data_IF_091838861552
#
_entry.id   IF_091838861552
#
_cell.length_a   1.000
_cell.length_b   1.000
_cell.length_c   1.000
_cell.angle_alpha   90.00
_cell.angle_beta   90.00
_cell.angle_gamma   90.00
#
_symmetry.space_group_name_H-M   'P 1'
#
loop_
_entity.id
_entity.type
_entity.pdbx_description
1 polymer ?
#
# COMPACT_ATOMS: atom_id res chain seq x y z
N UNK A 1 -5.40 -26.25 9.24
CA UNK A 1 -5.67 -24.52 9.44
C UNK A 1 -5.08 -24.20 11.00
N UNK A 2 -3.99 -23.63 10.71
CA UNK A 2 -3.44 -22.55 11.91
C UNK A 2 -4.86 -22.03 12.66
N UNK A 3 -3.93 -21.43 13.51
CA UNK A 3 -4.75 -20.20 14.70
C UNK A 3 -4.84 -18.94 14.09
N UNK A 4 -6.30 -18.19 13.84
CA UNK A 4 -6.00 -17.10 13.17
C UNK A 4 -5.13 -16.33 13.67
N UNK A 5 -4.16 -16.27 14.99
CA UNK A 5 -3.38 -15.75 15.08
C UNK A 5 -1.78 -16.03 14.28
N UNK A 6 -1.69 -17.01 14.05
CA UNK A 6 -0.46 -17.55 13.55
C UNK A 6 -0.85 -17.58 12.39
N UNK A 7 -2.00 -17.47 11.12
CA UNK A 7 -2.64 -17.16 9.62
C UNK A 7 -1.59 -15.25 9.80
N UNK A 8 -2.13 -14.78 10.84
CA UNK A 8 -1.76 -13.26 10.64
C UNK A 8 -0.04 -13.25 10.89
N UNK A 9 0.86 -13.61 11.33
CA UNK A 9 1.86 -13.62 11.37
C UNK A 9 2.94 -14.07 10.50
N UNK A 10 2.10 -15.21 9.86
CA UNK A 10 2.45 -15.47 8.40
C UNK A 10 2.05 -14.87 7.21
N UNK A 11 1.00 -13.69 7.02
CA UNK A 11 0.95 -13.14 6.06
C UNK A 11 1.88 -11.76 6.38
N UNK A 12 1.91 -11.60 7.51
CA UNK A 12 3.05 -10.41 7.94
C UNK A 12 4.16 -10.97 7.34
N UNK A 13 4.86 -12.03 7.79
CA UNK A 13 6.07 -12.30 7.03
C UNK A 13 6.19 -12.39 5.53
N UNK A 14 5.11 -12.94 4.91
CA UNK A 14 5.26 -12.59 3.80
C UNK A 14 4.88 -11.33 2.94
N UNK A 15 4.00 -10.40 3.56
CA UNK A 15 4.34 -9.10 3.49
C UNK A 15 5.85 -8.31 3.28
N UNK A 16 6.33 -8.41 4.87
CA UNK A 16 7.23 -8.21 5.03
C UNK A 16 8.52 -8.54 3.79
N UNK A 17 8.51 -9.95 3.55
CA UNK A 17 9.46 -10.08 2.64
C UNK A 17 9.38 -9.25 0.87
N UNK A 18 8.14 -9.40 0.63
CA UNK A 18 7.03 -8.61 -0.38
C UNK A 18 7.58 -7.19 -0.35
N UNK A 19 7.70 -6.31 1.31
CA UNK A 19 8.26 -5.02 0.96
C UNK A 19 10.04 -5.04 0.74
N UNK A 20 10.30 -5.67 0.89
CA UNK A 20 11.63 -5.70 1.16
C UNK A 20 12.27 -5.73 -0.18
N UNK A 21 11.68 -6.86 -0.83
CA UNK A 21 12.36 -7.11 -2.51
C UNK A 21 11.60 -5.44 -3.25
N UNK A 22 10.44 -4.56 -2.91
CA UNK A 22 9.84 -4.18 -3.85
C UNK A 22 11.00 -2.78 -3.19
N UNK A 23 12.22 -2.68 -1.96
CA UNK A 23 12.77 -1.66 -1.78
C UNK A 23 13.93 -2.18 -2.64
N UNK A 24 14.25 -3.55 -2.85
CA UNK A 24 15.38 -3.83 -3.64
C UNK A 24 15.68 -3.36 -4.93
N UNK A 25 13.81 -3.88 -5.62
CA UNK A 25 14.23 -3.52 -6.76
C UNK A 25 13.49 -1.51 -6.97
N UNK A 26 13.46 -1.05 -6.30
CA UNK A 26 13.59 0.68 -6.18
C UNK A 26 15.15 0.91 -5.96
N UNK A 27 15.71 0.29 -5.46
CA UNK A 27 17.11 0.53 -5.43
C UNK A 27 17.79 0.72 -6.72
N UNK A 28 17.64 -0.66 -7.82
CA UNK A 28 18.23 -0.77 -8.62
C UNK A 28 17.31 -0.38 -10.23
N UNK A 29 16.26 0.22 -9.18
CA UNK A 29 15.48 1.07 -10.82
C UNK A 29 15.82 1.84 -11.55
N UNK A 30 16.93 2.64 -11.38
CA UNK A 30 17.38 3.28 -12.30
C UNK A 30 16.55 4.45 -13.28
N UNK A 31 17.18 4.08 -14.15
CA UNK A 31 16.05 4.58 -15.49
C UNK A 31 15.61 3.93 -16.52
N UNK A 32 15.36 2.99 -15.93
CA UNK A 32 15.14 2.07 -16.56
C UNK A 32 13.45 1.67 -16.47
N UNK A 33 12.33 2.61 -17.60
CA UNK A 33 11.68 2.30 -17.54
C UNK A 33 10.69 0.76 -17.66
N UNK A 34 11.28 -0.31 -17.71
CA UNK A 34 11.11 -1.70 -18.08
C UNK A 34 10.53 -2.03 -16.43
N UNK A 35 11.37 -1.52 -15.08
CA UNK A 35 11.26 -1.78 -14.02
C UNK A 35 10.13 -1.56 -13.15
N UNK A 36 9.68 -0.46 -13.62
CA UNK A 36 8.53 0.81 -13.22
C UNK A 36 7.49 -0.07 -13.04
N UNK A 37 6.54 -1.04 -13.95
CA UNK A 37 5.74 -1.66 -14.67
C UNK A 37 5.34 -2.72 -13.75
N UNK A 38 6.80 -3.32 -13.36
CA UNK A 38 7.06 -4.38 -12.39
C UNK A 38 7.13 -4.37 -10.82
N UNK A 39 7.54 -2.94 -10.90
CA UNK A 39 8.01 -2.44 -9.06
C UNK A 39 6.16 -2.26 -8.80
N UNK A 40 5.63 -1.53 -9.85
CA UNK A 40 3.87 -1.17 -9.53
C UNK A 40 3.07 -1.93 -9.11
N UNK A 41 3.53 -3.12 -10.38
CA UNK A 41 2.39 -4.29 -10.02
C UNK A 41 2.92 -4.83 -8.36
N UNK A 42 3.96 -4.96 -8.24
CA UNK A 42 4.36 -5.50 -6.38
C UNK A 42 4.00 -4.64 -5.24
N UNK A 43 3.77 -3.33 -5.89
CA UNK A 43 2.96 -2.72 -4.64
C UNK A 43 1.58 -2.50 -4.37
N UNK A 44 0.76 -2.64 -5.44
CA UNK A 44 -0.66 -3.39 -5.90
C UNK A 44 -0.40 -4.72 -4.69
N UNK A 45 0.36 -5.81 -5.19
CA UNK A 45 0.08 -7.16 -4.49
C UNK A 45 0.70 -6.83 -2.95
N UNK A 46 1.56 -6.20 -2.63
CA UNK A 46 1.65 -5.09 -0.97
C UNK A 46 0.46 -4.88 -0.42
N UNK A 47 -0.51 -4.31 -1.25
CA UNK A 47 -1.69 -3.34 -0.93
C UNK A 47 -2.76 -4.44 -0.45
N UNK A 48 -3.04 -5.53 -1.26
CA UNK A 48 -3.76 -6.57 -1.31
C UNK A 48 -3.44 -7.14 0.30
N UNK A 49 -2.27 -7.83 0.39
CA UNK A 49 -1.49 -8.24 1.72
C UNK A 49 -1.85 -7.39 2.93
N UNK A 50 -1.46 -6.12 2.98
CA UNK A 50 -1.96 -5.14 4.25
C UNK A 50 -3.57 -5.42 4.32
N UNK A 51 -4.33 -5.14 3.33
CA UNK A 51 -5.71 -5.40 3.47
C UNK A 51 -6.17 -6.62 4.22
N UNK A 52 -4.89 -7.78 3.76
CA UNK A 52 -5.86 -9.11 4.41
C UNK A 52 -5.39 -9.54 5.28
N UNK A 53 -4.20 -8.85 6.15
CA UNK A 53 -3.75 -8.38 7.36
C UNK A 53 -4.46 -7.52 8.63
N UNK A 54 -5.33 -6.36 8.06
CA UNK A 54 -6.24 -5.66 8.49
C UNK A 54 -7.42 -6.67 8.87
N UNK A 55 -8.22 -7.38 7.45
CA UNK A 55 -9.20 -8.33 7.89
C UNK A 55 -8.85 -9.75 9.17
N UNK A 56 -8.06 -10.00 8.70
CA UNK A 56 -7.45 -11.12 9.91
C UNK A 56 -7.25 -10.33 11.56
N UNK A 57 -6.84 -9.08 11.54
CA UNK A 57 -6.48 -8.58 12.78
C UNK A 57 -8.28 -8.24 13.42
N UNK A 58 -9.07 -7.58 12.41
CA UNK A 58 -10.50 -7.78 12.52
C UNK A 58 -11.19 -8.61 13.28
N UNK A 59 -10.18 -10.14 13.06
CA UNK A 59 -11.50 -11.19 13.10
C UNK A 59 -10.45 -11.88 14.74
N UNK A 60 -9.36 -10.95 14.44
CA UNK A 60 -8.92 -11.60 16.04
C UNK A 60 -9.00 -10.99 17.14
N UNK A 61 -9.61 -8.91 16.93
CA UNK A 61 -9.95 -8.83 18.13
C UNK A 61 -11.74 -9.38 18.94
N UNK A 62 -12.05 -9.76 17.72
CA UNK A 62 -13.06 -10.69 18.40
C UNK A 62 -13.36 -11.61 18.84
N UNK A 63 -12.49 -12.63 18.91
CA UNK A 63 -11.96 -13.76 19.32
C UNK A 63 -10.68 -13.08 20.53
N UNK A 64 -11.94 -13.28 21.86
CA UNK A 64 -10.92 -12.77 22.87
C UNK A 64 -9.46 -13.83 23.62
N UNK A 65 -9.32 -14.05 22.58
CA UNK A 65 -8.14 -15.17 23.29
C UNK A 65 -6.88 -14.45 22.53
N UNK A 66 -6.82 -13.26 22.54
CA UNK A 66 -5.25 -12.52 22.11
C UNK A 66 -5.01 -10.86 22.66
N UNK A 67 -4.48 -10.97 23.76
CA UNK A 67 -3.83 -9.78 24.52
C UNK A 67 -4.33 -8.61 24.02
N UNK A 68 -4.75 -7.43 24.60
CA UNK A 68 -4.92 -5.94 23.77
C UNK A 68 -3.65 -5.56 23.66
N UNK A 69 -2.62 -5.62 24.44
CA UNK A 69 -1.09 -5.20 24.06
C UNK A 69 -0.82 -6.10 22.48
N UNK A 70 -1.15 -7.04 22.49
CA UNK A 70 -0.60 -7.94 21.21
C UNK A 70 -1.47 -7.62 19.75
N UNK A 71 -2.35 -6.97 20.16
CA UNK A 71 -3.86 -6.07 19.22
C UNK A 71 -2.60 -5.21 18.81
N UNK A 72 -2.53 -4.35 19.69
CA UNK A 72 -2.08 -2.86 19.72
C UNK A 72 -0.42 -3.01 18.89
N UNK A 73 0.01 -4.09 19.18
CA UNK A 73 2.11 -4.41 18.31
C UNK A 73 1.82 -4.98 17.47
N UNK A 74 0.46 -5.42 16.83
CA UNK A 74 0.04 -6.03 15.17
C UNK A 74 -0.10 -4.88 14.97
N UNK A 75 -1.38 -3.77 15.31
CA UNK A 75 -1.45 -2.46 14.61
C UNK A 75 -0.01 -1.77 14.07
N UNK A 76 0.65 -1.19 15.17
CA UNK A 76 1.61 -0.98 14.84
C UNK A 76 2.84 -1.54 13.77
N UNK A 77 3.15 -2.56 13.33
CA UNK A 77 3.61 -3.01 12.57
C UNK A 77 2.98 -3.13 11.59
N UNK A 78 1.52 -3.09 11.11
CA UNK A 78 0.77 -2.83 10.03
C UNK A 78 1.20 -1.72 9.49
N UNK A 79 0.79 -0.85 10.98
CA UNK A 79 1.29 0.90 10.37
C UNK A 79 2.61 1.22 9.82
N UNK A 80 3.11 0.37 10.31
CA UNK A 80 5.16 0.33 9.86
C UNK A 80 5.07 0.18 8.13
N UNK A 81 4.58 -1.16 7.99
CA UNK A 81 4.54 -1.90 6.50
C UNK A 81 3.41 -0.68 5.10
N UNK A 82 2.55 -0.45 5.84
CA UNK A 82 1.78 1.20 5.09
C UNK A 82 2.79 1.76 4.61
N UNK A 83 3.36 2.57 5.96
CA UNK A 83 4.16 3.54 5.85
C UNK A 83 5.10 3.31 4.61
N UNK A 84 5.98 2.55 4.89
CA UNK A 84 6.96 2.03 4.05
C UNK A 84 6.33 2.08 2.17
N UNK A 85 5.13 1.34 1.79
CA UNK A 85 4.56 1.01 1.22
C UNK A 85 4.36 2.30 0.03
N UNK A 86 3.42 3.58 0.90
CA UNK A 86 3.55 4.82 1.17
C UNK A 86 4.69 5.76 0.50
N UNK A 87 5.82 5.48 1.04
CA UNK A 87 7.18 5.76 0.59
C UNK A 87 7.16 5.42 -0.81
N UNK A 88 7.50 4.21 -0.69
CA UNK A 88 7.56 3.74 -2.18
C UNK A 88 6.96 3.93 -3.07
N UNK A 89 5.20 4.47 -3.40
CA UNK A 89 4.56 4.98 -4.13
C UNK A 89 5.08 6.28 -4.38
N UNK A 90 5.24 7.16 -3.57
CA UNK A 90 5.79 8.34 -3.76
C UNK A 90 7.09 8.24 -4.55
N UNK A 91 8.28 7.55 -4.37
CA UNK A 91 9.28 7.40 -4.71
C UNK A 91 9.18 7.65 -6.34
N UNK A 92 8.10 6.19 -6.82
CA UNK A 92 7.77 6.11 -7.98
C UNK A 92 6.95 7.06 -8.95
N UNK A 93 6.24 7.72 -8.15
CA UNK A 93 6.09 9.36 -8.86
C UNK A 93 6.95 10.20 -8.95
N UNK A 94 8.21 10.01 -8.09
CA UNK A 94 8.96 11.66 -8.10
C UNK A 94 9.93 11.16 -9.34
N UNK A 95 10.34 9.78 -9.49
CA UNK A 95 11.12 9.54 -10.64
C UNK A 95 10.32 9.31 -12.05
N UNK A 96 8.68 9.65 -11.89
CA UNK A 96 8.63 9.84 -13.09
C UNK A 96 8.42 11.26 -14.17
N UNK A 97 8.54 12.23 -13.05
CA UNK A 97 8.92 13.57 -13.52
C UNK A 97 10.16 14.20 -13.51
N UNK A 98 11.24 13.52 -12.69
CA UNK A 98 13.12 13.85 -12.88
C UNK A 98 13.25 13.74 -14.41
N UNK A 99 12.64 13.02 -15.14
CA UNK A 99 13.08 12.79 -16.92
C UNK A 99 12.60 13.29 -17.89
N UNK A 100 11.62 14.17 -17.69
CA UNK A 100 10.66 14.32 -18.63
C UNK A 100 11.18 16.39 -18.85
N UNK A 101 11.36 16.86 -17.81
CA UNK A 101 12.21 18.39 -18.12
C UNK A 101 13.51 18.26 -18.97
N UNK A 102 13.94 17.53 -19.31
CA UNK A 102 15.42 16.98 -20.49
C UNK A 102 15.11 17.05 -21.49
N UNK A 103 13.88 16.63 -21.90
CA UNK A 103 13.38 16.01 -23.51
C UNK A 103 12.14 16.99 -23.70
N UNK A 104 11.99 17.71 -23.06
CA UNK A 104 11.05 18.70 -23.89
C UNK A 104 11.11 20.56 -23.10
N UNK A 105 11.94 20.76 -24.57
CA UNK A 105 12.29 22.15 -24.24
C UNK A 105 11.05 23.27 -24.12
N UNK A 106 10.56 23.69 -23.80
CA UNK A 106 9.80 24.90 -23.30
C UNK A 106 8.38 24.98 -24.56
N UNK A 107 6.79 24.36 -23.83
CA UNK A 107 6.31 25.44 -23.35
C UNK A 107 4.76 24.42 -23.02
N UNK A 108 4.82 24.61 -21.57
CA UNK A 108 3.17 24.58 -21.24
C UNK A 108 2.65 25.40 -20.42
N UNK A 109 2.15 25.99 -21.36
CA UNK A 109 0.72 26.75 -20.96
C UNK A 109 0.11 26.31 -20.14
N UNK A 110 -0.83 26.53 -18.72
CA UNK A 110 -0.85 25.63 -17.72
C UNK A 110 -2.19 25.61 -18.16
N UNK A 111 -3.13 25.45 -19.57
CA UNK A 111 -4.58 25.33 -19.85
C UNK A 111 -5.16 24.10 -20.66
N UNK A 112 -4.10 23.04 -20.72
CA UNK A 112 -4.55 21.94 -21.52
C UNK A 112 -3.93 20.69 -21.11
N UNK A 113 -3.01 20.26 -19.57
CA UNK A 113 -2.98 19.35 -19.27
C UNK A 113 -3.45 18.84 -18.31
N UNK A 114 -5.28 18.60 -19.16
CA UNK A 114 -5.92 17.81 -18.84
C UNK A 114 -6.36 16.93 -19.49
N UNK A 115 -5.43 16.15 -19.56
CA UNK A 115 -5.31 14.76 -20.26
C UNK A 115 -4.84 13.59 -19.22
N UNK A 116 -5.20 12.88 -18.41
CA UNK A 116 -5.27 11.38 -18.26
C UNK A 116 -4.15 10.86 -18.62
N UNK A 117 -3.44 10.61 -17.42
CA UNK A 117 -2.36 9.31 -16.80
C UNK A 117 -2.25 10.01 -15.25
N UNK A 118 -2.35 8.49 -14.71
CA UNK A 118 -1.50 8.29 -13.66
C UNK A 118 -1.74 8.94 -12.41
N UNK A 119 -2.84 9.01 -11.89
CA UNK A 119 -3.80 9.22 -10.64
C UNK A 119 -4.13 7.88 -10.30
N UNK A 120 -3.91 7.04 -10.55
CA UNK A 120 -4.38 5.21 -10.49
C UNK A 120 -4.03 5.05 -9.16
N UNK A 121 -2.70 5.25 -8.40
CA UNK A 121 -2.19 5.19 -7.01
C UNK A 121 -3.21 5.83 -5.99
N UNK A 122 -3.48 6.89 -6.18
CA UNK A 122 -3.96 7.91 -5.54
C UNK A 122 -5.37 7.60 -4.66
N UNK A 123 -6.17 7.52 -5.98
CA UNK A 123 -7.76 7.60 -6.61
C UNK A 123 -7.92 6.10 -5.53
N UNK A 124 -7.35 5.41 -6.11
CA UNK A 124 -7.71 3.60 -5.54
C UNK A 124 -7.93 3.26 -4.52
N UNK A 125 -6.63 3.91 -4.05
CA UNK A 125 -6.72 3.68 -2.46
C UNK A 125 -7.40 4.43 -1.60
N UNK A 126 -7.28 5.63 -2.16
CA UNK A 126 -7.84 6.43 -0.84
C UNK A 126 -9.84 6.48 -1.80
N UNK A 127 -10.33 5.86 -2.46
CA UNK A 127 -11.50 4.85 -2.41
C UNK A 127 -12.20 4.12 -1.86
N UNK A 128 -10.79 3.45 -2.12
CA UNK A 128 -11.46 1.57 -1.06
C UNK A 128 -11.09 1.53 0.31
N UNK A 129 -9.81 2.45 0.68
CA UNK A 129 -9.45 2.90 2.70
C UNK A 129 -11.29 3.26 2.88
N UNK A 130 -12.31 4.58 1.99
CA UNK A 130 -13.46 5.15 2.66
C UNK A 130 -14.42 4.41 2.44
N UNK A 131 -14.12 2.84 1.98
CA UNK A 131 -15.56 2.31 1.89
C UNK A 131 -15.32 0.90 2.94
N UNK A 132 -14.55 1.17 3.68
CA UNK A 132 -14.56 0.11 4.72
C UNK A 132 -14.54 0.88 6.47
N UNK A 133 -15.02 2.33 6.59
CA UNK A 133 -15.16 3.20 7.85
C UNK A 133 -16.89 3.47 7.71
N UNK A 134 -17.47 2.94 7.46
CA UNK A 134 -19.49 2.39 7.83
C UNK A 134 -19.67 1.24 7.03
N UNK A 135 -20.29 0.31 7.96
CA UNK A 135 -21.40 0.78 8.79
C UNK A 135 -21.41 -0.05 10.25
N UNK A 136 -21.12 0.16 11.60
CA UNK A 136 -21.43 -0.52 13.14
C UNK A 136 -22.30 0.06 13.92
N UNK A 137 -23.50 0.92 13.12
CA UNK A 137 -24.64 1.07 14.60
C UNK A 137 -25.64 0.60 14.44
N UNK A 138 -25.45 -0.99 15.27
CA UNK A 138 -26.08 -1.05 16.46
C UNK A 138 -27.08 0.19 16.59
N UNK A 139 -28.72 0.09 16.53
CA UNK A 139 -29.14 0.55 16.99
C UNK A 139 -30.43 -0.44 17.19
N UNK A 140 -30.70 -0.71 18.55
CA UNK A 140 -31.98 -1.26 19.19
C UNK A 140 -32.99 -0.41 19.56
N UNK A 141 -34.47 -0.78 19.10
CA UNK A 141 -35.15 -0.38 19.87
C UNK A 141 -36.35 -1.40 18.65
#
# INVERSE_FOLDING_TARGET
MGSPSDAWMEEFDEASKLADDINGMVSEMGYFQRYLSSIRRRVTILGTRLDSLQSLLSKLSGKQQITEKEIRLRQEMLATLRSKSNQMASKLNISHFGNRDSLLGVNITPADAIYESDNWFGQSWSCWSSTTNYERHIVIA
#
